data_IF_172176880125
#
_entry.id   IF_172176880125
#
_cell.length_a   1.000
_cell.length_b   1.000
_cell.length_c   1.000
_cell.angle_alpha   90.00
_cell.angle_beta   90.00
_cell.angle_gamma   90.00
#
_symmetry.space_group_name_H-M   'P 1'
#
loop_
_entity.id
_entity.type
_entity.pdbx_description
1 polymer ?
#
# COMPACT_ATOMS: atom_id res chain seq x y z
N UNK A 1 11.32 11.17 -3.57
CA UNK A 1 9.88 12.05 -3.41
C UNK A 1 10.80 13.50 -4.04
N UNK A 2 10.09 14.53 -4.58
CA UNK A 2 10.44 15.43 -5.22
C UNK A 2 10.74 16.52 -4.16
N UNK A 3 10.04 16.69 -2.74
CA UNK A 3 10.21 17.48 -1.75
C UNK A 3 10.16 16.94 -0.51
N UNK A 4 10.77 15.64 -0.75
CA UNK A 4 10.72 15.33 0.68
C UNK A 4 12.16 13.98 0.49
N UNK A 5 13.05 13.80 1.40
CA UNK A 5 14.41 13.66 1.22
C UNK A 5 14.30 12.63 2.43
N UNK A 6 14.47 10.97 2.90
CA UNK A 6 14.91 10.30 3.62
C UNK A 6 16.35 10.02 3.69
N UNK A 7 16.82 10.03 4.53
CA UNK A 7 17.99 9.24 4.98
C UNK A 7 17.78 8.01 5.77
N UNK A 8 18.41 6.78 5.49
CA UNK A 8 18.41 5.63 6.10
C UNK A 8 19.78 4.89 6.19
N UNK A 9 20.18 4.65 7.79
CA UNK A 9 21.33 3.80 8.04
C UNK A 9 20.90 2.43 8.94
N UNK A 10 21.89 1.74 8.96
CA UNK A 10 22.22 0.68 10.21
C UNK A 10 22.84 1.14 10.75
N UNK A 11 23.52 1.72 10.83
CA UNK A 11 24.01 2.31 12.10
C UNK A 11 24.16 3.79 12.17
N UNK A 12 24.21 4.44 13.73
CA UNK A 12 24.46 5.78 14.45
C UNK A 12 25.39 6.37 13.40
N UNK A 13 26.73 5.95 13.24
CA UNK A 13 27.75 5.80 12.65
C UNK A 13 27.78 6.39 11.35
N UNK A 14 27.48 5.27 10.12
CA UNK A 14 27.08 5.54 8.91
C UNK A 14 25.66 6.64 8.45
N UNK A 15 25.03 6.91 9.54
CA UNK A 15 24.18 7.27 9.36
C UNK A 15 24.51 8.85 9.39
N UNK A 16 25.76 9.29 10.08
CA UNK A 16 26.45 10.87 10.13
C UNK A 16 26.79 10.96 8.96
N UNK A 17 27.71 9.78 8.32
CA UNK A 17 28.10 9.97 6.75
C UNK A 17 27.84 10.14 5.96
N UNK A 18 26.34 9.43 5.86
CA UNK A 18 25.05 9.30 4.91
C UNK A 18 24.38 10.52 5.02
N UNK A 19 24.19 11.44 6.46
CA UNK A 19 23.20 12.69 6.51
C UNK A 19 24.39 13.64 5.51
N UNK A 20 25.61 13.56 6.17
CA UNK A 20 26.41 14.59 5.40
C UNK A 20 26.88 14.38 4.03
N UNK A 21 26.89 13.13 3.39
CA UNK A 21 26.74 13.01 2.11
C UNK A 21 25.39 13.86 1.25
N UNK A 22 24.20 13.41 1.91
CA UNK A 22 23.00 14.01 0.99
C UNK A 22 22.88 15.72 1.60
N UNK A 23 23.31 15.96 2.74
CA UNK A 23 23.28 17.96 2.71
C UNK A 23 24.34 18.36 1.90
N UNK A 24 25.54 17.48 1.72
CA UNK A 24 26.64 17.99 0.30
C UNK A 24 26.32 18.11 -0.40
N UNK A 25 25.22 17.16 -1.24
CA UNK A 25 24.73 16.64 -2.46
C UNK A 25 23.37 17.95 -2.65
N UNK A 26 22.77 18.50 -1.75
CA UNK A 26 21.62 19.37 -1.86
C UNK A 26 22.01 20.46 -2.14
N UNK A 27 22.96 20.81 -1.12
CA UNK A 27 23.79 22.27 -1.21
C UNK A 27 24.47 22.18 -2.44
N UNK A 28 25.45 21.67 -3.27
CA UNK A 28 25.86 21.66 -4.23
C UNK A 28 24.73 21.39 -5.81
N UNK A 29 24.19 20.72 -5.36
CA UNK A 29 22.33 20.97 -6.26
C UNK A 29 21.82 22.54 -6.14
N UNK A 30 22.26 23.64 -5.22
CA UNK A 30 21.66 24.77 -5.15
C UNK A 30 20.15 24.67 -4.14
N UNK A 31 19.72 23.42 -3.40
CA UNK A 31 18.78 23.39 -2.47
C UNK A 31 19.30 23.31 -1.33
N UNK A 32 18.33 24.25 -0.72
CA UNK A 32 18.34 25.04 0.66
C UNK A 32 17.51 24.13 1.58
N UNK A 33 17.92 23.91 2.71
CA UNK A 33 16.79 22.71 3.83
C UNK A 33 16.69 23.89 5.01
N UNK A 34 14.97 24.23 5.15
CA UNK A 34 14.51 24.56 6.42
C UNK A 34 14.34 23.41 7.44
N UNK A 35 15.54 24.00 8.40
CA UNK A 35 16.04 23.08 9.55
C UNK A 35 14.94 22.94 10.46
N UNK A 36 13.90 23.48 10.80
CA UNK A 36 12.90 23.78 11.54
C UNK A 36 11.85 22.02 11.15
N UNK A 37 12.17 21.76 9.46
CA UNK A 37 11.43 20.82 9.03
C UNK A 37 12.23 19.52 8.96
N UNK A 38 13.74 19.52 9.18
CA UNK A 38 14.47 18.44 9.58
C UNK A 38 14.39 17.56 10.98
N UNK A 39 13.92 16.46 10.99
CA UNK A 39 13.66 15.72 11.78
C UNK A 39 15.22 14.95 12.13
N UNK A 40 16.24 14.69 12.53
CA UNK A 40 17.54 13.96 12.81
C UNK A 40 17.26 12.92 13.49
N UNK A 41 18.05 11.94 12.98
CA UNK A 41 18.16 10.67 14.39
C UNK A 41 16.71 10.51 15.04
N UNK A 42 15.36 10.23 13.99
CA UNK A 42 14.30 9.97 14.66
C UNK A 42 14.21 8.64 14.19
N UNK A 43 13.65 7.55 15.21
CA UNK A 43 13.70 6.09 15.19
C UNK A 43 12.45 5.57 14.41
N UNK A 44 11.11 6.81 14.75
CA UNK A 44 9.89 7.22 14.11
C UNK A 44 9.58 8.30 13.54
N UNK A 45 9.64 7.55 11.92
CA UNK A 45 9.61 8.73 10.82
C UNK A 45 8.15 8.99 10.18
N UNK A 46 7.46 9.74 9.89
CA UNK A 46 6.17 10.01 9.01
C UNK A 46 6.79 10.24 7.72
N UNK A 47 6.84 9.60 6.39
CA UNK A 47 6.46 9.84 5.08
C UNK A 47 6.09 9.58 3.94
N UNK A 48 6.00 10.14 3.52
CA UNK A 48 4.59 10.29 2.39
C UNK A 48 2.98 9.84 3.16
N UNK A 49 3.05 10.16 4.28
CA UNK A 49 1.83 9.30 4.59
C UNK A 49 1.66 8.27 5.49
N UNK A 50 3.02 7.14 5.10
CA UNK A 50 3.26 6.21 5.76
C UNK A 50 4.00 6.45 7.58
N UNK A 51 3.75 5.68 8.26
CA UNK A 51 4.95 5.60 9.61
C UNK A 51 5.73 4.45 9.33
N UNK A 52 6.96 5.26 9.43
CA UNK A 52 8.38 3.87 9.00
C UNK A 52 9.18 3.71 10.37
N UNK A 53 8.65 2.94 10.67
CA UNK A 53 10.02 2.22 12.08
C UNK A 53 10.71 1.22 11.79
N UNK A 54 12.03 0.79 12.31
CA UNK A 54 12.97 -0.33 12.54
C UNK A 54 12.01 -1.22 11.75
N UNK A 55 12.56 -1.78 10.51
CA UNK A 55 11.60 -2.95 9.88
C UNK A 55 10.34 -2.84 9.85
N UNK A 56 9.99 -1.95 10.02
CA UNK A 56 8.37 -1.51 9.83
C UNK A 56 7.32 -0.73 8.91
N UNK A 57 6.32 -0.77 8.72
CA UNK A 57 5.90 -0.29 7.42
C UNK A 57 3.95 -0.13 8.22
N UNK A 58 3.53 1.12 8.65
CA UNK A 58 2.23 1.46 9.00
C UNK A 58 1.73 2.70 8.13
N UNK A 59 0.16 2.66 8.91
CA UNK A 59 -0.44 4.26 7.83
C UNK A 59 -0.27 5.37 9.18
N UNK A 60 -0.24 6.33 8.93
CA UNK A 60 0.14 7.34 9.59
C UNK A 60 -1.09 8.19 9.85
N UNK A 61 -1.68 8.58 11.38
CA UNK A 61 -2.01 8.56 12.58
C UNK A 61 -3.24 9.50 11.50
N UNK A 62 -2.73 10.89 11.07
CA UNK A 62 -3.38 11.87 10.52
C UNK A 62 -4.44 11.24 9.31
N UNK A 63 -4.23 10.41 8.67
CA UNK A 63 -4.83 9.19 7.65
C UNK A 63 -5.93 8.06 8.14
N UNK A 64 -5.64 7.89 9.08
CA UNK A 64 -6.45 6.60 9.92
C UNK A 64 -7.60 7.74 10.55
N UNK A 65 -7.13 8.90 11.16
CA UNK A 65 -8.48 9.96 11.72
C UNK A 65 -9.13 10.86 10.63
N UNK A 66 -8.71 10.77 8.94
CA UNK A 66 -9.78 11.29 8.34
C UNK A 66 -10.58 9.85 7.65
N UNK A 67 -10.18 8.50 7.83
CA UNK A 67 -10.70 7.67 7.79
C UNK A 67 -11.77 7.29 8.76
N UNK A 68 -11.66 7.48 10.39
CA UNK A 68 -12.47 7.52 11.49
C UNK A 68 -14.06 8.40 10.67
N UNK A 69 -13.24 9.86 10.86
CA UNK A 69 -14.75 10.75 10.43
C UNK A 69 -14.98 10.54 8.91
N UNK A 70 -15.01 9.47 7.80
CA UNK A 70 -15.39 9.80 6.67
C UNK A 70 -17.03 9.53 6.99
N UNK A 71 -18.05 9.91 5.98
CA UNK A 71 -19.27 9.80 5.98
C UNK A 71 -19.45 8.61 4.69
N UNK A 72 -20.42 8.17 4.59
CA UNK A 72 -21.06 7.90 3.14
C UNK A 72 -21.06 8.91 2.16
N UNK A 73 -20.20 8.27 1.01
CA UNK A 73 -20.28 9.25 0.09
C UNK A 73 -21.76 9.96 -0.33
N UNK A 74 -22.06 10.42 -0.67
CA UNK A 74 -23.47 10.85 -1.33
C UNK A 74 -23.42 11.66 -2.82
N UNK A 75 -21.95 11.72 -2.92
CA UNK A 75 -21.68 12.25 -4.48
C UNK A 75 -20.32 11.51 -4.85
N UNK A 76 -20.22 10.89 -6.32
CA UNK A 76 -18.91 10.61 -6.90
C UNK A 76 -17.89 10.99 -7.20
N UNK A 77 -17.69 12.58 -6.40
CA UNK A 77 -16.27 13.26 -6.00
C UNK A 77 -16.27 12.54 -4.74
N UNK A 78 -16.89 12.55 -3.73
CA UNK A 78 -16.95 12.29 -2.46
C UNK A 78 -16.17 10.92 -2.58
N UNK A 79 -16.60 9.80 -3.32
CA UNK A 79 -16.40 8.54 -3.53
C UNK A 79 -15.27 8.39 -4.63
N UNK A 80 -14.71 9.11 -5.00
CA UNK A 80 -13.37 9.24 -5.65
C UNK A 80 -12.15 9.30 -4.68
N UNK A 81 -12.73 10.48 -3.73
CA UNK A 81 -11.54 10.95 -2.03
C UNK A 81 -11.60 10.04 -1.63
N UNK A 82 -12.85 9.36 -1.25
CA UNK A 82 -12.36 8.12 -0.34
C UNK A 82 -11.91 7.21 -0.72
N UNK A 83 -11.83 6.29 -1.93
CA UNK A 83 -11.11 5.32 -2.29
C UNK A 83 -9.81 5.98 -3.04
N UNK A 84 -9.53 7.13 -3.30
CA UNK A 84 -8.41 7.45 -3.43
C UNK A 84 -7.35 7.29 -2.32
N UNK A 85 -7.66 7.69 -0.79
CA UNK A 85 -7.01 7.83 0.27
C UNK A 85 -7.40 6.07 0.37
N UNK A 86 -8.05 5.27 0.17
CA UNK A 86 -8.18 4.00 0.45
C UNK A 86 -6.86 3.08 -0.42
N UNK A 87 -6.67 3.53 -1.45
CA UNK A 87 -5.75 3.26 -2.79
C UNK A 87 -4.57 3.35 -2.34
N UNK A 88 -4.00 4.84 -1.76
CA UNK A 88 -2.70 5.02 -1.19
C UNK A 88 -2.07 3.81 -0.11
N UNK A 89 -3.06 3.18 0.27
CA UNK A 89 -3.22 1.85 1.79
C UNK A 89 -3.27 0.78 1.08
N UNK A 90 -3.83 0.88 -0.06
CA UNK A 90 -3.87 -0.74 -0.61
C UNK A 90 -3.15 -1.75 -0.41
N UNK A 91 -1.85 -1.80 -0.02
CA UNK A 91 -1.26 -2.96 0.48
C UNK A 91 -1.26 -3.24 1.74
N UNK A 92 -2.34 -2.77 2.86
CA UNK A 92 -2.81 -3.33 3.79
C UNK A 92 -3.25 -3.81 3.89
N UNK A 93 -4.06 -3.94 2.95
CA UNK A 93 -5.78 -4.50 2.78
C UNK A 93 -5.48 -5.45 2.09
N UNK A 94 -5.47 -7.26 2.40
CA UNK A 94 -6.07 -8.02 1.80
C UNK A 94 -7.01 -8.23 0.73
N UNK A 95 -7.16 -8.66 -0.29
CA UNK A 95 -8.58 -8.72 -1.59
C UNK A 95 -8.59 -7.56 -1.63
N UNK A 96 -7.98 -6.39 -1.49
CA UNK A 96 -8.61 -5.12 -1.58
C UNK A 96 -9.54 -4.52 -3.22
N UNK A 97 -8.96 -5.38 -4.35
CA UNK A 97 -10.01 -5.24 -5.42
C UNK A 97 -11.70 -5.80 -5.31
N UNK A 98 -11.50 -6.68 -4.39
CA UNK A 98 -12.60 -7.37 -4.23
C UNK A 98 -13.65 -6.91 -3.29
N UNK A 99 -13.01 -6.17 -2.19
CA UNK A 99 -14.09 -5.06 -1.31
C UNK A 99 -14.23 -3.87 -1.76
N UNK A 100 -13.65 -3.60 -2.92
CA UNK A 100 -13.59 -2.25 -3.19
C UNK A 100 -14.71 -2.20 -4.83
N UNK A 101 -14.79 -3.33 -5.57
CA UNK A 101 -15.94 -3.47 -6.89
C UNK A 101 -17.18 -3.06 -6.43
N UNK A 102 -17.76 -3.29 -5.55
CA UNK A 102 -18.99 -2.94 -4.92
C UNK A 102 -19.36 -0.96 -5.66
N UNK A 103 -18.28 -0.57 -4.75
CA UNK A 103 -17.88 0.83 -4.69
C UNK A 103 -16.75 1.35 -6.17
N UNK A 104 -16.08 0.98 -6.93
CA UNK A 104 -16.13 1.17 -7.90
C UNK A 104 -17.15 1.31 -8.97
N UNK A 105 -18.01 0.27 -8.85
CA UNK A 105 -19.14 -0.14 -9.65
C UNK A 105 -20.05 1.59 -9.77
N UNK A 106 -20.25 2.17 -8.77
CA UNK A 106 -21.05 3.86 -8.75
C UNK A 106 -19.90 4.47 -9.10
N UNK A 107 -18.94 4.28 -9.97
CA UNK A 107 -18.14 5.42 -10.41
C UNK A 107 -18.06 4.59 -12.06
N UNK A 108 -18.91 3.90 -12.40
CA UNK A 108 -18.56 3.34 -13.85
C UNK A 108 -19.24 4.49 -14.42
N UNK A 109 -18.79 4.41 -16.01
CA UNK A 109 -19.69 5.17 -17.21
C UNK A 109 -21.14 5.43 -16.81
N UNK A 110 -21.98 6.50 -17.33
CA UNK A 110 -22.98 6.59 -17.20
C UNK A 110 -23.67 6.32 -15.74
N UNK A 111 -23.01 5.83 -14.55
CA UNK A 111 -23.43 6.35 -13.13
C UNK A 111 -24.07 7.75 -13.08
N UNK A 112 -24.98 7.91 -12.05
CA UNK A 112 -25.43 9.67 -11.91
C UNK A 112 -24.09 10.02 -10.81
N UNK A 113 -24.12 11.04 -10.86
CA UNK A 113 -23.13 11.62 -10.11
C UNK A 113 -23.66 11.99 -8.93
N UNK A 114 -24.61 12.31 -8.54
CA UNK A 114 -25.15 12.05 -7.39
C UNK A 114 -25.68 10.52 -7.17
N UNK A 115 -24.87 9.93 -5.54
CA UNK A 115 -25.72 8.56 -5.62
C UNK A 115 -26.52 7.97 -5.06
N UNK A 116 -27.36 9.24 -4.50
CA UNK A 116 -28.74 8.57 -3.73
C UNK A 116 -28.34 7.77 -2.95
N UNK A 117 -29.09 6.91 -2.28
CA UNK A 117 -29.32 5.80 -1.02
C UNK A 117 -28.17 5.05 -1.91
N UNK A 118 -26.99 4.47 -1.22
CA UNK A 118 -26.22 3.46 -1.75
C UNK A 118 -26.69 1.84 -1.32
N UNK A 119 -26.21 1.30 -2.25
CA UNK A 119 -26.95 0.22 -2.18
C UNK A 119 -26.21 -0.69 -1.17
N UNK A 120 -26.51 -1.61 -0.34
CA UNK A 120 -25.97 -2.13 0.78
C UNK A 120 -24.67 -2.96 0.82
N UNK A 121 -24.49 -3.58 -0.82
CA UNK A 121 -23.34 -4.26 -0.76
C UNK A 121 -22.44 -2.83 -0.57
N UNK A 122 -22.25 -1.60 -1.11
CA UNK A 122 -21.66 -0.50 -1.38
C UNK A 122 -21.22 -0.38 0.42
N UNK A 123 -22.38 -0.35 0.97
CA UNK A 123 -22.18 0.21 2.30
C UNK A 123 -21.33 -0.68 3.53
N UNK A 124 -21.49 -2.16 2.87
CA UNK A 124 -20.64 -2.84 2.94
C UNK A 124 -19.30 -2.34 2.91
N UNK A 125 -19.21 -2.45 1.66
CA UNK A 125 -17.79 -2.70 0.88
C UNK A 125 -16.85 -1.18 1.96
N UNK A 126 -18.05 0.07 1.91
CA UNK A 126 -16.87 1.56 2.87
C UNK A 126 -17.03 1.26 4.12
N UNK A 127 -17.96 0.14 4.68
CA UNK A 127 -17.50 0.05 6.10
C UNK A 127 -16.42 -1.26 6.35
N UNK A 128 -15.99 -2.28 5.37
CA UNK A 128 -14.75 -3.02 5.71
C UNK A 128 -13.92 -2.34 4.96
N UNK A 129 -13.62 -1.38 4.20
CA UNK A 129 -12.68 -0.97 3.98
C UNK A 129 -11.99 0.42 5.19
N UNK A 130 -12.76 0.80 5.42
CA UNK A 130 -12.28 1.82 6.79
C UNK A 130 -12.03 0.57 7.95
N UNK A 131 -12.55 -0.23 8.44
CA UNK A 131 -12.01 -0.80 9.10
C UNK A 131 -10.81 -1.51 9.46
N UNK A 132 -10.91 -2.29 7.90
CA UNK A 132 -9.24 -2.24 7.70
C UNK A 132 -7.96 -1.61 7.53
N UNK A 133 -8.47 -0.29 7.42
CA UNK A 133 -7.67 0.56 7.22
C UNK A 133 -7.39 1.67 8.47
N UNK A 134 -8.33 1.30 9.63
CA UNK A 134 -7.98 1.55 10.61
C UNK A 134 -7.40 0.70 12.09
N UNK A 135 -7.37 -0.46 11.61
CA UNK A 135 -6.55 -1.34 12.29
C UNK A 135 -5.74 -2.35 10.97
N UNK A 136 -5.02 -1.83 10.54
CA UNK A 136 -4.15 -2.51 9.43
C UNK A 136 -3.03 -2.60 9.69
N UNK A 137 -2.72 -4.34 8.93
CA UNK A 137 -1.64 -5.40 9.53
C UNK A 137 -0.63 -4.20 9.69
N UNK A 138 0.74 -4.64 10.72
CA UNK A 138 1.94 -4.29 10.32
C UNK A 138 2.89 -5.12 9.25
N UNK A 139 3.15 -4.35 8.02
CA UNK A 139 3.95 -4.70 7.10
C UNK A 139 5.49 -4.54 7.37
N UNK A 140 6.74 -5.63 6.78
CA UNK A 140 7.50 -5.38 7.21
C UNK A 140 8.10 -4.64 5.93
N UNK A 141 9.77 -3.79 5.64
CA UNK A 141 10.57 -3.47 5.25
C UNK A 141 11.00 -4.74 4.14
N UNK A 142 10.72 -4.35 3.47
CA UNK A 142 12.18 -5.45 2.48
C UNK A 142 13.28 -5.42 2.91
N UNK A 143 13.69 -6.82 2.96
CA UNK A 143 15.64 -7.15 3.50
C UNK A 143 16.12 -7.20 2.12
N UNK A 144 17.73 -7.45 2.51
CA UNK A 144 18.39 -8.16 1.56
C UNK A 144 18.68 -9.54 1.62
N UNK A 145 18.22 -10.02 2.97
CA UNK A 145 18.58 -11.43 3.37
C UNK A 145 17.32 -12.21 4.14
N UNK A 146 16.70 -12.96 4.16
CA UNK A 146 15.66 -14.04 4.42
C UNK A 146 14.79 -14.40 3.33
N UNK A 147 14.45 -15.60 3.60
CA UNK A 147 13.70 -16.03 2.20
C UNK A 147 12.25 -15.16 2.16
N UNK A 148 11.77 -15.63 0.66
CA UNK A 148 10.76 -14.66 0.45
C UNK A 148 10.02 -15.96 0.27
N UNK A 149 8.51 -16.05 0.64
CA UNK A 149 7.35 -16.55 -0.11
C UNK A 149 5.92 -15.71 -0.62
N UNK A 150 5.52 -16.33 -2.00
CA UNK A 150 4.35 -15.69 -2.61
C UNK A 150 3.60 -16.76 -2.69
N UNK A 151 2.35 -15.93 -1.96
CA UNK A 151 1.06 -17.03 -1.61
C UNK A 151 0.36 -15.95 -2.82
N UNK A 152 -0.48 -16.74 -3.35
CA UNK A 152 -1.30 -16.91 -4.35
C UNK A 152 -2.75 -16.76 -4.67
N UNK A 153 -3.50 -16.39 -4.98
CA UNK A 153 -5.07 -16.51 -4.92
C UNK A 153 -5.75 -15.90 -6.04
N UNK A 154 -6.95 -16.73 -6.52
CA UNK A 154 -7.89 -16.60 -7.71
C UNK A 154 -9.14 -16.84 -6.79
N UNK A 155 -9.85 -15.84 -7.98
CA UNK A 155 -11.47 -16.03 -7.73
C UNK A 155 -12.33 -15.90 -8.70
N UNK A 156 -13.61 -16.22 -8.95
CA UNK A 156 -14.45 -15.67 -10.26
C UNK A 156 -14.13 -13.94 -10.92
N UNK A 157 -13.76 -13.22 -10.26
CA UNK A 157 -13.32 -11.65 -10.53
C UNK A 157 -11.88 -10.99 -10.31
N UNK A 158 -11.42 -11.89 -9.32
CA UNK A 158 -9.91 -11.55 -9.03
C UNK A 158 -8.74 -12.27 -8.96
N UNK A 159 -7.82 -11.55 -9.08
CA UNK A 159 -6.37 -12.22 -8.43
C UNK A 159 -5.88 -11.56 -7.50
N UNK A 160 -5.48 -12.30 -6.23
CA UNK A 160 -4.53 -11.37 -5.23
C UNK A 160 -3.29 -12.18 -5.06
N UNK A 161 -2.35 -11.72 -4.36
CA UNK A 161 -0.80 -12.38 -3.41
C UNK A 161 -0.84 -11.55 -2.31
N UNK A 162 0.32 -12.24 -1.65
CA UNK A 162 0.62 -11.91 -0.44
C UNK A 162 2.08 -12.00 -0.72
N UNK A 163 3.16 -11.12 -0.52
CA UNK A 163 4.31 -11.23 -0.42
C UNK A 163 4.68 -11.52 1.56
N UNK A 164 5.07 -12.70 1.62
CA UNK A 164 6.09 -12.80 3.00
C UNK A 164 7.38 -12.55 3.25
N UNK A 165 8.20 -12.28 4.15
CA UNK A 165 9.37 -12.68 4.02
C UNK A 165 10.01 -12.50 5.51
N UNK A 166 10.84 -13.28 6.13
CA UNK A 166 10.96 -13.88 6.98
C UNK A 166 11.78 -12.77 7.93
N UNK A 167 11.55 -12.43 9.13
CA UNK A 167 12.09 -11.56 10.05
C UNK A 167 13.26 -12.37 10.53
N UNK A 168 14.60 -11.22 11.24
CA UNK A 168 15.71 -11.80 11.74
C UNK A 168 15.12 -12.50 12.98
N UNK A 169 14.30 -12.27 13.47
CA UNK A 169 12.76 -12.77 14.61
C UNK A 169 12.65 -14.41 14.53
N UNK A 170 12.93 -14.71 12.94
CA UNK A 170 12.16 -15.93 12.18
C UNK A 170 10.81 -15.96 12.02
N UNK A 171 10.21 -15.16 12.43
CA UNK A 171 9.10 -14.81 12.18
C UNK A 171 8.44 -14.25 10.95
N UNK A 172 7.60 -14.88 10.31
CA UNK A 172 7.14 -14.14 8.62
C UNK A 172 6.16 -13.01 8.82
N UNK A 173 6.74 -12.06 8.25
CA UNK A 173 5.52 -11.29 8.46
C UNK A 173 5.59 -10.18 6.59
N UNK A 174 4.24 -9.84 6.52
CA UNK A 174 4.01 -10.02 5.05
C UNK A 174 4.79 -7.98 4.36
N UNK A 175 5.43 -8.20 3.79
CA UNK A 175 5.41 -7.37 2.88
C UNK A 175 4.42 -6.40 2.26
N UNK A 176 3.57 -6.76 1.93
CA UNK A 176 2.72 -6.37 1.38
C UNK A 176 1.23 -7.39 0.45
N UNK A 177 0.02 -6.79 0.30
CA UNK A 177 -0.72 -7.42 -0.27
C UNK A 177 -1.03 -6.77 -1.82
N UNK A 178 -1.73 -7.66 -2.65
CA UNK A 178 -1.40 -7.00 -4.10
C UNK A 178 -2.81 -7.88 -4.39
N UNK A 179 -3.70 -6.84 -5.65
CA UNK A 179 -4.78 -7.42 -5.57
C UNK A 179 -5.55 -6.57 -7.03
N UNK A 180 -5.93 -7.69 -8.18
CA UNK A 180 -6.41 -6.81 -9.39
C UNK A 180 -7.84 -7.68 -9.75
N UNK A 181 -8.88 -7.38 -10.22
CA UNK A 181 -9.83 -7.88 -10.69
C UNK A 181 -8.99 -8.32 -12.37
N UNK A 182 -10.09 -9.37 -12.43
CA UNK A 182 -9.51 -9.92 -13.84
C UNK A 182 -10.45 -9.24 -14.87
N UNK A 183 -9.79 -8.65 -15.97
CA UNK A 183 -10.61 -8.18 -17.12
C UNK A 183 -11.79 -9.70 -17.83
N UNK A 184 -12.34 -8.81 -19.10
CA UNK A 184 -13.64 -9.69 -19.20
C UNK A 184 -13.26 -11.16 -19.92
N UNK A 185 -12.18 -11.36 -20.41
CA UNK A 185 -10.90 -12.50 -21.42
C UNK A 185 -10.84 -13.53 -20.50
N UNK A 186 -10.22 -12.83 -19.02
CA UNK A 186 -9.70 -13.36 -17.72
C UNK A 186 -11.03 -14.31 -17.21
N UNK A 187 -12.21 -13.67 -17.11
CA UNK A 187 -13.17 -14.12 -16.58
C UNK A 187 -13.62 -15.75 -16.89
N UNK A 188 -13.79 -15.83 -18.41
CA UNK A 188 -14.21 -16.75 -18.81
C UNK A 188 -12.65 -18.05 -18.65
N UNK A 189 -11.46 -18.07 -17.42
CA UNK A 189 -10.59 -18.78 -17.96
C UNK A 189 -11.41 -20.01 -16.85
N UNK A 190 -10.81 -20.92 -16.98
CA UNK A 190 -10.52 -22.04 -15.67
C UNK A 190 -10.05 -21.80 -14.77
N UNK A 191 -11.02 -22.46 -13.52
CA UNK A 191 -10.51 -22.16 -12.47
C UNK A 191 -8.84 -22.48 -12.44
N UNK A 192 -7.81 -23.42 -12.82
CA UNK A 192 -6.81 -23.85 -12.73
C UNK A 192 -5.75 -22.81 -13.78
N UNK A 193 -6.64 -22.42 -14.96
CA UNK A 193 -5.65 -21.05 -15.56
C UNK A 193 -6.02 -19.97 -14.84
N UNK A 194 -7.05 -19.55 -14.13
CA UNK A 194 -7.12 -18.34 -12.83
C UNK A 194 -5.45 -18.41 -11.92
N UNK A 195 -5.69 -19.35 -11.40
CA UNK A 195 -4.65 -19.97 -10.44
C UNK A 195 -3.08 -19.53 -11.25
N UNK A 196 -2.94 -20.10 -12.92
CA UNK A 196 -1.88 -20.28 -12.96
C UNK A 196 -1.78 -18.32 -13.47
N UNK A 197 -2.37 -17.80 -13.87
CA UNK A 197 -2.32 -16.19 -13.58
C UNK A 197 -2.38 -15.46 -12.93
N UNK A 198 -2.25 -16.13 -11.60
CA UNK A 198 -2.57 -15.46 -10.50
C UNK A 198 -0.62 -15.23 -10.31
N UNK A 199 -0.46 -16.51 -9.84
CA UNK A 199 1.26 -16.87 -10.12
C UNK A 199 1.91 -15.63 -11.16
N UNK A 200 2.04 -16.12 -12.62
CA UNK A 200 2.18 -15.34 -13.34
C UNK A 200 2.18 -13.61 -13.66
N UNK A 201 1.18 -13.20 -13.07
CA UNK A 201 0.46 -11.85 -12.73
C UNK A 201 1.34 -11.38 -11.68
N UNK A 202 1.32 -12.09 -10.09
CA UNK A 202 1.98 -11.85 -9.12
C UNK A 202 3.54 -11.64 -9.48
N UNK A 203 4.02 -12.91 -10.01
CA UNK A 203 5.79 -12.66 -10.29
C UNK A 203 5.82 -11.54 -10.93
N UNK A 204 5.54 -11.37 -12.00
CA UNK A 204 6.04 -10.20 -13.05
C UNK A 204 5.58 -8.59 -12.40
N UNK A 205 4.42 -8.75 -11.40
CA UNK A 205 4.20 -7.49 -10.74
C UNK A 205 4.91 -7.21 -9.42
N UNK A 206 5.43 -8.43 -8.89
CA UNK A 206 6.69 -8.28 -7.59
C UNK A 206 7.78 -8.38 -8.11
N UNK A 207 8.49 -8.53 -9.45
CA UNK A 207 9.72 -8.22 -9.80
C UNK A 207 10.60 -7.55 -9.38
N UNK A 208 10.25 -6.10 -8.89
CA UNK A 208 11.39 -5.35 -8.46
C UNK A 208 11.91 -5.77 -6.99
N UNK A 209 10.60 -6.88 -6.21
CA UNK A 209 11.06 -7.35 -5.07
C UNK A 209 12.22 -8.46 -4.92
N UNK A 210 11.79 -9.27 -6.33
CA UNK A 210 11.96 -10.78 -6.37
C UNK A 210 13.58 -10.90 -7.18
N UNK A 211 13.28 -10.10 -8.21
CA UNK A 211 14.92 -9.72 -9.00
C UNK A 211 16.02 -10.06 -8.49
N UNK A 212 16.83 -10.58 -8.07
CA UNK A 212 18.69 -10.76 -7.67
C UNK A 212 18.25 -11.75 -6.35
N UNK A 213 17.09 -11.74 -5.70
CA UNK A 213 16.77 -12.88 -4.54
C UNK A 213 16.92 -13.75 -5.10
N UNK A 214 17.64 -14.76 -4.10
CA UNK A 214 17.98 -16.49 -4.00
C UNK A 214 17.05 -16.93 -3.78
#
# INVERSE_FOLDING_TARGET
YLDDVIVFSQSRKDHLSHVAEALTLLGNAGLSLKLKKCHFFAETVDYLGHVIRPGRLGVAEKNTNALKTAPLPRTQTELRSFLGLCNVYRRFVPRFSAIAAPLNALLAKGTPTQLGPLPSAAITAFNLLRERLLSPPVLALPRAEGALWLDTDASDGQLGCCLIQNQPDGKPLPLGYWSRTLNAAERNYSTTEKECLAIVWAVTHLKPYLYGTE
#
